data_IF_084477547763
#
_entry.id   IF_084477547763
#
_cell.length_a   1.000
_cell.length_b   1.000
_cell.length_c   1.000
_cell.angle_alpha   90.00
_cell.angle_beta   90.00
_cell.angle_gamma   90.00
#
_symmetry.space_group_name_H-M   'P 1'
#
loop_
_entity.id
_entity.type
_entity.pdbx_description
1 polymer ?
#
# COMPACT_ATOMS: atom_id res chain seq x y z
N UNK A 1 9.38 -29.05 1.72
CA UNK A 1 9.94 -27.45 0.78
C UNK A 1 10.60 -27.96 -1.00
N UNK A 2 10.84 -29.60 -1.16
CA UNK A 2 11.27 -29.65 -2.05
C UNK A 2 10.07 -29.54 -3.61
N UNK A 3 8.99 -29.74 -3.21
CA UNK A 3 7.50 -29.55 -3.79
C UNK A 3 7.26 -28.16 -4.52
N UNK A 4 7.93 -27.09 -3.68
CA UNK A 4 8.20 -25.60 -4.48
C UNK A 4 8.33 -25.74 -5.75
N UNK A 5 10.23 -26.53 -5.92
CA UNK A 5 11.39 -26.53 -6.70
C UNK A 5 11.21 -27.65 -7.56
N UNK A 6 10.12 -28.67 -7.33
CA UNK A 6 9.19 -29.26 -8.69
C UNK A 6 8.64 -28.59 -9.25
N UNK A 7 7.66 -27.70 -8.90
CA UNK A 7 6.93 -26.71 -9.70
C UNK A 7 7.09 -25.66 -10.50
N UNK A 8 8.74 -25.50 -10.28
CA UNK A 8 9.25 -24.37 -10.80
C UNK A 8 9.18 -23.17 -10.07
N UNK A 9 8.90 -23.06 -8.70
CA UNK A 9 8.69 -21.72 -7.55
C UNK A 9 9.69 -21.32 -7.06
N UNK A 10 10.33 -20.74 -7.90
CA UNK A 10 11.01 -19.91 -6.87
C UNK A 10 11.04 -18.89 -5.79
N UNK A 11 11.36 -20.08 -4.68
CA UNK A 11 11.01 -19.39 -3.17
C UNK A 11 12.01 -18.92 -2.72
N UNK A 12 11.70 -17.38 -2.56
CA UNK A 12 12.57 -16.37 -1.50
C UNK A 12 12.63 -16.79 0.07
N UNK A 13 11.62 -16.36 0.79
CA UNK A 13 11.56 -16.74 2.24
C UNK A 13 10.05 -17.27 2.21
N UNK A 14 9.95 -17.38 3.48
CA UNK A 14 9.01 -17.56 4.10
C UNK A 14 8.51 -17.75 5.73
N UNK A 15 7.91 -16.67 6.49
CA UNK A 15 7.90 -16.25 7.94
C UNK A 15 6.61 -16.37 7.95
N UNK A 16 5.90 -17.60 9.35
CA UNK A 16 4.94 -17.46 9.81
C UNK A 16 4.88 -17.08 11.14
N UNK A 17 3.89 -15.82 11.45
CA UNK A 17 3.62 -15.35 12.76
C UNK A 17 2.38 -16.24 13.03
N UNK A 18 2.35 -15.94 14.80
CA UNK A 18 1.53 -16.28 15.56
C UNK A 18 0.91 -15.71 16.75
N UNK A 19 0.29 -14.81 17.30
CA UNK A 19 0.19 -13.85 18.63
C UNK A 19 1.29 -13.35 18.96
N UNK A 20 1.91 -12.66 17.34
CA UNK A 20 2.90 -11.65 17.81
C UNK A 20 4.20 -12.76 17.84
N UNK A 21 4.25 -13.70 17.94
CA UNK A 21 5.67 -14.17 17.77
C UNK A 21 5.76 -15.14 16.11
N UNK A 22 6.99 -15.04 16.14
CA UNK A 22 7.51 -16.14 14.42
C UNK A 22 7.67 -17.17 14.97
N UNK A 23 6.76 -18.20 14.85
CA UNK A 23 6.71 -19.59 14.43
C UNK A 23 7.06 -20.88 13.70
N UNK A 24 7.79 -20.28 12.79
CA UNK A 24 8.62 -20.62 11.44
C UNK A 24 8.66 -19.82 10.71
N UNK A 25 10.36 -19.71 9.86
CA UNK A 25 10.98 -19.02 9.31
C UNK A 25 12.19 -19.76 8.52
N UNK A 26 12.11 -19.16 7.19
CA UNK A 26 13.47 -19.95 6.10
C UNK A 26 13.63 -19.39 5.03
N UNK A 27 14.62 -19.15 4.51
CA UNK A 27 14.87 -18.57 3.04
C UNK A 27 15.99 -19.66 2.46
N UNK A 28 15.50 -19.61 1.26
CA UNK A 28 16.05 -20.32 0.31
C UNK A 28 17.80 -19.73 -0.34
N UNK A 29 18.71 -20.53 -0.42
CA UNK A 29 19.83 -19.60 -1.06
C UNK A 29 19.36 -19.22 -2.76
N UNK A 30 19.94 -18.05 -2.48
CA UNK A 30 21.23 -16.96 -2.37
C UNK A 30 20.27 -15.80 -0.99
N UNK A 31 19.30 -15.92 -0.49
CA UNK A 31 18.79 -15.30 0.26
C UNK A 31 18.78 -15.45 1.24
N UNK A 32 18.66 -14.59 2.59
CA UNK A 32 18.52 -14.56 3.37
C UNK A 32 17.85 -13.50 4.61
N UNK A 33 17.93 -13.64 5.60
CA UNK A 33 16.98 -12.67 6.73
C UNK A 33 17.30 -11.34 6.53
N UNK A 34 18.30 -11.05 6.52
CA UNK A 34 19.41 -9.70 6.52
C UNK A 34 19.15 -8.97 4.94
N UNK A 35 18.62 -9.62 4.35
CA UNK A 35 19.20 -9.15 3.25
C UNK A 35 17.48 -8.62 2.40
N UNK A 36 17.82 -7.02 2.13
CA UNK A 36 16.36 -6.50 1.33
C UNK A 36 15.76 -7.42 0.63
N UNK A 37 14.48 -7.36 0.50
CA UNK A 37 14.01 -8.19 -1.10
C UNK A 37 13.18 -6.95 -1.21
N UNK A 38 12.89 -6.63 -3.04
CA UNK A 38 11.90 -6.05 -3.38
C UNK A 38 10.58 -6.57 -3.36
N UNK A 39 9.45 -5.73 -2.51
CA UNK A 39 8.37 -6.10 -1.92
C UNK A 39 7.41 -5.60 -2.82
N UNK A 40 7.95 -5.02 -4.41
CA UNK A 40 6.64 -4.59 -5.45
C UNK A 40 5.25 -4.23 -4.87
N UNK A 41 4.47 -4.68 -5.19
CA UNK A 41 2.89 -4.20 -4.54
C UNK A 41 2.51 -3.96 -3.04
N UNK A 42 3.11 -4.75 -2.65
CA UNK A 42 3.19 -4.75 -1.05
C UNK A 42 3.35 -3.52 -0.42
N UNK A 43 4.75 -2.80 -1.24
CA UNK A 43 4.38 -0.93 -0.96
C UNK A 43 3.44 -0.78 -0.92
N UNK A 44 2.16 -0.99 -1.63
CA UNK A 44 1.05 -0.27 -1.80
C UNK A 44 0.36 -0.68 -0.31
N UNK A 45 0.24 -1.89 0.37
CA UNK A 45 -0.56 -1.76 1.71
C UNK A 45 0.02 -0.51 2.73
N UNK A 46 1.68 -0.94 2.45
CA UNK A 46 2.50 0.02 3.61
C UNK A 46 1.82 1.39 3.21
N UNK A 47 1.72 2.46 1.75
CA UNK A 47 1.56 3.67 1.22
C UNK A 47 0.06 3.82 1.84
N UNK A 48 -0.82 2.72 1.84
CA UNK A 48 -2.26 2.92 2.40
C UNK A 48 -2.70 2.57 3.87
N UNK A 49 -1.47 1.93 4.24
CA UNK A 49 -1.17 2.51 5.64
C UNK A 49 -1.17 3.74 6.40
N UNK A 50 -0.38 4.21 5.48
CA UNK A 50 0.86 6.02 5.88
C UNK A 50 -0.43 6.97 5.65
N UNK A 51 -1.92 6.38 4.27
CA UNK A 51 -2.67 7.31 3.71
C UNK A 51 -3.65 7.10 5.41
N UNK A 52 -4.32 6.38 5.64
CA UNK A 52 -5.01 5.82 6.61
C UNK A 52 -4.66 6.46 8.17
N UNK A 53 -3.53 6.58 8.30
CA UNK A 53 -2.87 7.50 9.37
C UNK A 53 -3.08 9.06 9.26
N UNK A 54 -3.01 9.33 7.86
CA UNK A 54 -3.14 11.09 7.72
C UNK A 54 -4.42 11.38 7.96
N UNK A 55 -4.62 10.29 7.29
CA UNK A 55 -6.87 10.49 7.52
C UNK A 55 -7.25 10.51 9.48
N UNK A 56 -6.60 9.52 10.03
CA UNK A 56 -6.96 9.29 11.30
C UNK A 56 -6.40 10.96 12.07
N UNK A 57 -5.65 11.25 11.74
CA UNK A 57 -4.59 13.17 11.98
C UNK A 57 -5.65 14.21 11.53
N UNK A 58 -6.75 13.97 10.24
CA UNK A 58 -7.21 14.82 10.02
C UNK A 58 -6.56 15.90 8.67
N UNK A 59 -5.40 15.24 8.69
CA UNK A 59 -4.58 15.68 7.35
C UNK A 59 -5.36 15.73 6.06
N UNK A 60 -5.90 14.77 5.68
CA UNK A 60 -6.22 14.48 4.81
C UNK A 60 -8.31 13.77 5.14
N UNK A 61 -8.95 13.87 4.03
CA UNK A 61 -10.33 13.08 3.70
C UNK A 61 -10.27 12.25 2.61
N UNK A 62 -10.78 11.13 2.92
CA UNK A 62 -11.83 10.06 1.94
C UNK A 62 -11.69 11.12 0.44
N UNK A 63 -12.67 12.00 0.74
CA UNK A 63 -13.81 13.05 -0.41
C UNK A 63 -12.73 13.85 -0.73
N UNK A 64 -11.64 14.07 -0.12
CA UNK A 64 -10.80 14.97 -1.15
C UNK A 64 -10.33 14.92 -2.27
N UNK A 65 -10.91 15.91 -3.24
CA UNK A 65 -10.82 15.83 -4.38
C UNK A 65 -9.20 15.90 -4.40
N UNK A 66 -8.57 15.09 -5.33
CA UNK A 66 -7.13 15.15 -5.84
C UNK A 66 -6.99 16.40 -6.33
N UNK A 67 -7.35 17.18 -7.26
CA UNK A 67 -7.22 18.76 -7.92
C UNK A 67 -7.45 19.58 -6.49
N UNK A 68 -7.78 19.38 -5.75
CA UNK A 68 -7.95 20.42 -4.63
C UNK A 68 -6.08 20.19 -4.08
N UNK A 69 -5.86 19.26 -3.97
CA UNK A 69 -4.69 18.69 -3.18
C UNK A 69 -3.68 18.96 -3.99
N UNK A 70 -3.48 18.68 -5.22
CA UNK A 70 -2.49 18.65 -6.24
C UNK A 70 -2.85 19.95 -7.42
N UNK A 71 -2.95 21.46 -7.31
CA UNK A 71 -3.11 22.09 -7.96
C UNK A 71 -2.49 22.40 -9.11
N UNK A 72 -0.92 22.16 -8.79
CA UNK A 72 -0.26 22.49 -9.83
C UNK A 72 0.40 21.30 -10.90
N UNK A 73 -0.63 20.02 -10.42
CA UNK A 73 -0.72 18.88 -11.31
C UNK A 73 -1.57 18.67 -11.80
N UNK A 74 -2.82 19.61 -12.28
CA UNK A 74 -4.39 19.45 -12.77
C UNK A 74 -4.07 19.87 -14.36
N UNK A 75 -4.14 18.94 -15.10
CA UNK A 75 -3.91 19.11 -16.61
C UNK A 75 -4.74 20.20 -17.44
N UNK A 76 -4.66 21.22 -17.68
CA UNK A 76 -5.76 22.29 -18.14
C UNK A 76 -6.89 22.03 -19.12
N UNK A 77 -6.98 20.94 -19.75
CA UNK A 77 -7.72 20.28 -20.25
C UNK A 77 -9.23 19.59 -19.03
N UNK A 78 -8.95 19.82 -17.77
CA UNK A 78 -9.74 19.53 -16.65
C UNK A 78 -10.09 20.87 -15.94
N UNK A 79 -10.24 22.63 -16.69
CA UNK A 79 -10.28 23.59 -15.65
C UNK A 79 -11.84 23.84 -15.91
N UNK A 80 -12.62 23.40 -16.88
CA UNK A 80 -13.73 23.58 -16.51
C UNK A 80 -14.68 22.60 -15.86
N UNK A 81 -14.23 21.80 -14.51
CA UNK A 81 -14.95 21.09 -13.88
C UNK A 81 -14.79 21.85 -12.58
N UNK A 82 -14.27 22.78 -12.40
CA UNK A 82 -14.11 23.51 -11.12
C UNK A 82 -15.20 23.52 -9.82
N UNK A 83 -16.49 23.57 -10.56
CA UNK A 83 -17.57 23.94 -10.17
C UNK A 83 -18.40 22.96 -9.57
N UNK A 84 -18.31 22.09 -9.73
CA UNK A 84 -19.19 20.73 -8.42
C UNK A 84 -19.04 21.43 -7.06
N UNK A 85 -19.71 22.01 -6.48
CA UNK A 85 -19.76 22.16 -5.07
C UNK A 85 -20.08 21.42 -4.16
N UNK A 86 -19.70 21.18 -3.01
CA UNK A 86 -19.59 20.30 -1.99
C UNK A 86 -21.65 19.88 -1.55
N UNK A 87 -21.37 19.07 -2.24
CA UNK A 87 -23.07 18.69 -1.44
C UNK A 87 -22.93 17.93 -0.23
N UNK A 88 -23.46 18.24 0.76
CA UNK A 88 -23.62 17.82 1.72
C UNK A 88 -24.52 16.73 2.36
N UNK A 89 -23.63 15.61 1.93
CA UNK A 89 -24.30 14.35 1.93
C UNK A 89 -23.52 13.52 3.05
N UNK A 90 -24.21 13.09 4.26
CA UNK A 90 -23.23 12.60 5.12
C UNK A 90 -22.58 13.62 6.02
N UNK A 91 -23.10 14.36 6.78
CA UNK A 91 -23.28 14.05 8.11
C UNK A 91 -24.00 13.04 9.14
N UNK A 92 -23.11 12.24 9.42
CA UNK A 92 -23.91 11.91 10.90
C UNK A 92 -22.72 11.02 11.25
#
# INVERSE_FOLDING_TARGET
MDQLADAGIECHSIMVMRHGRVIAEGWWAPYAAERPHLLYSMTKTITALGVGIAIGDGVLALEDRIIDLLPRHVPEVLGEQRSGSRSSICSR
#
